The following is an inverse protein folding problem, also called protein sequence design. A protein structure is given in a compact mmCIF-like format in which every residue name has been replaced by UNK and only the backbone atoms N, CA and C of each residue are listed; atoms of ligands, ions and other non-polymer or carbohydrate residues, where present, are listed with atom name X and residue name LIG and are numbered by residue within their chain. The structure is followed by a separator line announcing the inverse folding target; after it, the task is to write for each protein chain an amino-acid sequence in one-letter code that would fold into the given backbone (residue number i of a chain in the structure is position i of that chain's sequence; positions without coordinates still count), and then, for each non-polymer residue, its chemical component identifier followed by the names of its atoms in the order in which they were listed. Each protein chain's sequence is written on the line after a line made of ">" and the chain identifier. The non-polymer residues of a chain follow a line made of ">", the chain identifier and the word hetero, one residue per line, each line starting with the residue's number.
data_IF_916443440905
#
_entry.id   IF_916443440905
#
_cell.length_a   1.000
_cell.length_b   1.000
_cell.length_c   1.000
_cell.angle_alpha   90.00
_cell.angle_beta   90.00
_cell.angle_gamma   90.00
#
_symmetry.space_group_name_H-M   'P 1'
#
loop_
_entity.id
_entity.type
_entity.pdbx_description
1 polymer ?
#
# COMPACT_ATOMS: atom_id res chain seq x y z
N UNK A 1 -4.56 -28.96 6.68
CA UNK A 1 -5.58 -28.11 7.12
C UNK A 1 -4.71 -26.96 7.14
N UNK A 2 -4.59 -25.80 6.38
CA UNK A 2 -3.68 -24.75 6.56
C UNK A 2 -4.55 -23.80 7.49
N UNK A 3 -3.10 -22.76 8.40
CA UNK A 3 -3.72 -21.74 9.15
C UNK A 3 -4.98 -21.26 9.24
N UNK A 4 -5.59 -20.99 9.64
CA UNK A 4 -6.57 -19.92 10.14
C UNK A 4 -5.93 -18.36 10.05
N UNK A 5 -6.46 -17.57 9.26
CA UNK A 5 -5.68 -16.33 9.05
C UNK A 5 -6.82 -15.06 9.22
N UNK A 6 -6.13 -13.98 10.44
CA UNK A 6 -6.82 -12.75 10.14
C UNK A 6 -6.19 -12.03 9.17
N UNK A 7 -7.12 -11.36 7.99
CA UNK A 7 -6.34 -10.45 6.84
C UNK A 7 -6.70 -8.93 7.68
N UNK A 8 -5.72 -8.09 7.65
CA UNK A 8 -6.06 -6.44 7.93
C UNK A 8 -6.32 -5.60 6.55
N UNK A 9 -6.78 -5.08 6.57
CA UNK A 9 -7.12 -4.13 4.96
C UNK A 9 -7.71 -2.70 5.38
N UNK A 10 -6.46 -1.50 5.60
CA UNK A 10 -6.48 -0.42 5.69
C UNK A 10 -7.14 0.23 5.05
N UNK A 11 -7.05 -0.22 3.07
CA UNK A 11 -6.56 0.55 2.53
C UNK A 11 -6.82 -0.13 0.73
N UNK A 12 -7.22 0.52 0.18
CA UNK A 12 -7.49 0.05 -1.42
C UNK A 12 -5.73 -0.75 -1.68
N UNK A 13 -4.76 -0.18 -1.57
CA UNK A 13 -3.68 -0.97 -2.19
C UNK A 13 -3.61 -2.18 -1.50
N UNK A 14 -3.78 -2.07 0.20
CA UNK A 14 -4.19 -3.15 1.06
C UNK A 14 -4.53 -4.49 0.25
N UNK A 15 -5.69 -4.35 0.18
CA UNK A 15 -6.87 -5.46 -0.07
C UNK A 15 -6.34 -5.91 -1.62
N UNK A 16 -5.68 -4.80 -3.10
CA UNK A 16 -5.13 -5.69 -3.89
C UNK A 16 -3.67 -6.55 -3.93
N UNK A 17 -3.11 -5.66 -2.98
CA UNK A 17 -1.51 -6.68 -2.06
C UNK A 17 -1.93 -8.11 -1.99
N UNK A 18 -3.14 -8.15 -1.08
CA UNK A 18 -3.16 -9.08 -0.20
C UNK A 18 -4.23 -9.93 -1.24
N UNK A 19 -4.75 -9.93 -2.57
CA UNK A 19 -5.76 -10.02 -3.10
C UNK A 19 -5.56 -11.80 -3.56
N UNK A 20 -4.83 -12.04 -3.80
CA UNK A 20 -4.13 -13.49 -4.32
C UNK A 20 -4.23 -14.21 -2.92
N UNK A 21 -3.69 -14.10 -2.30
CA UNK A 21 -3.53 -14.54 -1.04
C UNK A 21 -5.22 -14.84 -0.47
N UNK A 22 -6.16 -13.76 -0.37
CA UNK A 22 -7.38 -13.83 -0.14
C UNK A 22 -8.03 -14.50 -0.96
N UNK A 23 -8.07 -15.04 -2.20
CA UNK A 23 -8.83 -16.24 -3.27
C UNK A 23 -8.28 -17.25 -2.66
N UNK A 24 -7.22 -17.77 -2.45
CA UNK A 24 -6.19 -18.74 -2.24
C UNK A 24 -6.40 -19.46 -0.59
N UNK A 25 -6.79 -18.76 0.32
CA UNK A 25 -6.48 -18.47 1.53
C UNK A 25 -8.08 -19.66 2.22
N UNK A 26 -7.76 -20.25 3.52
CA UNK A 26 -8.79 -20.65 4.02
C UNK A 26 -10.37 -20.06 4.01
N UNK A 27 -11.32 -20.91 3.89
CA UNK A 27 -12.37 -20.30 3.53
C UNK A 27 -13.37 -19.57 5.14
N UNK A 28 -12.46 -20.06 6.23
CA UNK A 28 -12.84 -19.70 7.27
C UNK A 28 -11.76 -18.41 8.02
N UNK A 29 -11.08 -18.25 6.87
CA UNK A 29 -10.13 -16.78 7.07
C UNK A 29 -11.39 -15.40 7.44
N UNK A 30 -10.83 -14.44 8.42
CA UNK A 30 -11.09 -13.78 8.91
C UNK A 30 -10.76 -12.55 8.23
N UNK A 31 -11.76 -11.06 8.14
CA UNK A 31 -11.00 -9.72 7.66
C UNK A 31 -11.58 -9.13 8.83
N UNK A 32 -10.20 -7.88 9.39
CA UNK A 32 -10.40 -6.73 9.43
C UNK A 32 -10.17 -5.63 8.92
N UNK A 33 -11.19 -4.72 8.80
CA UNK A 33 -11.12 -3.83 7.39
C UNK A 33 -11.44 -2.39 7.78
N UNK A 34 -10.66 -1.57 7.31
CA UNK A 34 -11.54 0.03 7.68
C UNK A 34 -12.70 0.64 7.28
N UNK A 35 -13.27 0.97 7.81
CA UNK A 35 -14.37 1.48 7.39
C UNK A 35 -14.17 2.79 6.09
N UNK A 36 -14.14 2.35 4.98
CA UNK A 36 -13.78 3.77 4.26
C UNK A 36 -14.57 3.38 2.94
N UNK A 37 -15.28 4.35 2.07
CA UNK A 37 -16.17 3.59 0.95
C UNK A 37 -15.61 2.99 -0.32
N UNK A 38 -13.92 3.28 -0.23
CA UNK A 38 -13.10 3.15 -1.14
C UNK A 38 -13.29 1.19 -1.23
N UNK A 39 -12.48 0.74 0.52
CA UNK A 39 -12.72 -0.55 1.00
C UNK A 39 -13.95 -1.41 1.04
N UNK A 40 -14.88 -0.81 1.23
CA UNK A 40 -16.24 -1.54 1.21
C UNK A 40 -16.88 -1.42 -0.55
N UNK A 41 -16.09 -0.82 -0.92
CA UNK A 41 -16.55 -1.26 -2.40
C UNK A 41 -15.56 -2.28 -2.85
N UNK A 42 -14.59 -2.22 -2.93
CA UNK A 42 -14.04 -3.76 -2.97
C UNK A 42 -14.41 -5.01 -2.21
N UNK A 43 -14.62 -4.99 -0.78
CA UNK A 43 -14.72 -5.82 -0.20
C UNK A 43 -16.19 -6.59 -0.86
N UNK A 44 -17.74 -5.52 -0.46
CA UNK A 44 -18.49 -5.69 -0.86
C UNK A 44 -19.33 -5.98 -2.58
N UNK A 45 -18.89 -4.75 -3.38
CA UNK A 45 -19.40 -4.86 -4.30
C UNK A 45 -18.75 -5.42 -5.20
N UNK A 46 -17.34 -6.13 -5.13
CA UNK A 46 -16.22 -6.24 -6.29
C UNK A 46 -16.16 -7.66 -6.98
N UNK A 47 -18.07 -7.82 -7.87
CA UNK A 47 -17.81 -8.59 -8.77
C UNK A 47 -17.98 -9.90 -8.45
N UNK A 48 -17.39 -10.87 -7.10
CA UNK A 48 -16.76 -11.71 -7.23
C UNK A 48 -15.36 -11.88 -7.53
N UNK A 49 -14.83 -10.64 -7.33
CA UNK A 49 -13.18 -10.49 -7.43
C UNK A 49 -12.59 -11.12 -5.85
N UNK A 50 -13.21 -11.15 -4.75
CA UNK A 50 -12.52 -11.53 -3.43
C UNK A 50 -14.17 -12.66 -2.99
N UNK A 51 -13.22 -13.78 -2.10
CA UNK A 51 -14.49 -14.44 -1.34
C UNK A 51 -15.07 -13.65 -0.50
N UNK A 52 -16.40 -13.98 -0.08
CA UNK A 52 -16.77 -13.49 1.09
C UNK A 52 -16.36 -13.97 2.46
N UNK A 53 -15.85 -13.28 3.80
CA UNK A 53 -15.52 -13.44 4.89
C UNK A 53 -15.71 -12.87 5.68
N UNK A 54 -16.20 -13.18 6.93
CA UNK A 54 -16.46 -12.64 8.07
C UNK A 54 -15.47 -11.46 8.49
N UNK A 55 -16.25 -10.02 8.04
CA UNK A 55 -15.46 -8.77 8.23
C UNK A 55 -16.04 -8.29 9.61
N UNK A 56 -15.06 -7.47 10.55
CA UNK A 56 -14.64 -6.72 11.06
C UNK A 56 -14.58 -5.13 10.62
N UNK A 57 -15.43 -4.70 10.45
CA UNK A 57 -15.51 -3.54 10.24
C UNK A 57 -14.94 -2.00 11.77
N UNK A 58 -13.95 -1.71 11.15
CA UNK A 58 -13.12 -0.32 12.52
C UNK A 58 -12.75 1.08 11.78
N UNK A 59 -12.68 1.83 12.39
CA UNK A 59 -12.55 3.15 12.36
C UNK A 59 -11.09 3.30 11.94
N UNK A 60 -10.98 4.63 10.94
CA UNK A 60 -9.52 5.09 10.72
C UNK A 60 -9.05 5.70 12.12
N UNK A 61 -7.92 5.04 12.76
CA UNK A 61 -7.46 5.80 13.35
C UNK A 61 -6.47 7.43 13.86
N UNK A 62 -7.14 8.35 13.34
CA UNK A 62 -6.81 9.75 13.07
C UNK A 62 -6.99 10.68 13.06
N UNK A 63 -6.90 11.62 12.83
CA UNK A 63 -6.83 12.89 13.08
C UNK A 63 -7.76 13.40 14.54
N UNK A 64 -8.80 13.82 14.95
CA UNK A 64 -9.23 14.09 16.19
C UNK A 64 -10.18 13.20 16.95
N UNK A 65 -9.69 12.68 18.12
CA UNK A 65 -9.55 11.78 18.64
C UNK A 65 -8.92 10.57 18.40
N UNK A 66 -8.01 10.56 17.77
CA UNK A 66 -7.45 9.78 17.42
C UNK A 66 -7.07 7.96 18.19
N UNK A 67 -7.05 8.59 19.52
CA UNK A 67 -6.14 7.67 20.84
C UNK A 67 -7.43 6.70 21.13
N UNK A 68 -8.50 7.76 20.98
CA UNK A 68 -9.73 6.77 21.69
C UNK A 68 -10.44 6.29 20.47
N UNK A 69 -10.35 6.08 18.79
CA UNK A 69 -10.45 5.25 17.97
C UNK A 69 -9.42 4.33 18.19
N UNK A 70 -7.95 4.42 18.35
CA UNK A 70 -7.00 3.58 18.40
C UNK A 70 -7.57 2.39 19.82
N UNK A 71 -7.78 2.81 20.51
CA UNK A 71 -7.80 2.23 22.04
C UNK A 71 -9.32 1.29 21.60
N UNK A 72 -10.54 1.90 20.62
CA UNK A 72 -11.55 1.23 20.24
C UNK A 72 -11.31 0.12 19.43
N UNK A 73 -10.38 0.61 18.31
CA UNK A 73 -9.94 -0.89 17.14
C UNK A 73 -9.32 -1.72 18.42
N UNK A 74 -8.47 -1.40 19.22
CA UNK A 74 -7.60 -2.33 19.51
C UNK A 74 -8.25 -3.15 20.62
N UNK A 75 -9.71 -2.36 21.17
CA UNK A 75 -10.47 -3.99 22.14
C UNK A 75 -11.22 -4.21 21.37
N UNK A 76 -11.89 -3.79 20.24
CA UNK A 76 -12.86 -4.53 18.87
C UNK A 76 -12.19 -5.66 18.48
N UNK A 77 -10.76 -5.10 17.96
CA UNK A 77 -9.80 -6.65 17.31
C UNK A 77 -10.12 -7.69 18.42
N UNK A 78 -9.72 -7.29 19.45
CA UNK A 78 -9.47 -8.14 20.74
C UNK A 78 -10.61 -9.44 20.75
N UNK A 79 -11.60 -8.49 20.78
CA UNK A 79 -13.36 -9.41 20.70
C UNK A 79 -13.74 -10.02 19.81
N UNK A 80 -13.36 -9.55 18.68
CA UNK A 80 -13.48 -10.10 17.29
C UNK A 80 -12.70 -11.80 16.99
N UNK A 81 -11.34 -11.62 17.43
CA UNK A 81 -10.55 -12.69 17.62
C UNK A 81 -11.51 -13.87 18.30
N UNK A 82 -11.45 -13.28 20.17
CA UNK A 82 -12.08 -13.93 20.75
C UNK A 82 -13.48 -14.40 20.23
N UNK A 83 -13.95 -14.05 19.81
CA UNK A 83 -15.57 -14.74 19.21
C UNK A 83 -15.23 -15.56 17.58
N UNK A 84 -14.42 -15.09 17.17
CA UNK A 84 -14.24 -16.24 16.11
C UNK A 84 -13.25 -17.71 16.87
N UNK A 85 -12.79 -17.29 17.59
CA UNK A 85 -11.82 -18.58 18.36
C UNK A 85 -13.02 -19.33 19.22
N UNK A 86 -14.36 -19.24 19.01
CA UNK A 86 -15.48 -19.80 19.77
C UNK A 86 -16.50 -20.69 18.51
N UNK A 87 -16.04 -20.03 17.23
CA UNK A 87 -17.19 -20.39 16.29
C UNK A 87 -17.43 -21.84 15.94
N UNK A 88 -16.33 -22.44 15.90
CA UNK A 88 -16.21 -24.45 16.02
C UNK A 88 -15.43 -23.89 14.48
N UNK A 89 -14.87 -22.97 13.81
CA UNK A 89 -14.33 -22.78 12.56
C UNK A 89 -12.83 -23.41 12.76
N UNK A 90 -12.48 -23.20 14.05
CA UNK A 90 -10.78 -23.80 14.13
C UNK A 90 -10.17 -21.90 15.16
N UNK A 91 -8.93 -22.11 15.20
CA UNK A 91 -8.58 -20.89 16.51
C UNK A 91 -7.65 -20.03 15.13
N UNK A 92 -8.32 -18.51 14.75
CA UNK A 92 -7.16 -17.86 14.68
C UNK A 92 -5.67 -18.11 14.75
N UNK A 93 -4.85 -18.35 14.50
CA UNK A 93 -3.47 -18.88 14.10
C UNK A 93 -2.42 -17.76 13.83
N UNK A 94 -2.77 -17.08 12.73
CA UNK A 94 -2.08 -16.24 12.16
C UNK A 94 -2.89 -14.56 11.61
N UNK A 95 -2.31 -13.30 12.16
CA UNK A 95 -2.66 -12.20 11.96
C UNK A 95 -1.23 -11.85 10.54
N UNK A 96 -2.28 -10.97 9.77
CA UNK A 96 -1.56 -10.54 8.57
C UNK A 96 -2.02 -9.36 8.14
N UNK A 97 -1.18 -8.04 8.17
CA UNK A 97 -1.49 -7.08 7.32
C UNK A 97 -0.50 -5.71 6.97
N UNK A 98 -0.75 -5.17 6.04
CA UNK A 98 -0.16 -3.43 6.19
C UNK A 98 -0.52 -2.70 6.85
N UNK A 99 0.43 -1.83 7.01
CA UNK A 99 0.88 -1.28 8.44
C UNK A 99 0.06 -1.50 9.60
N UNK A 100 -0.26 -2.42 9.83
CA UNK A 100 -1.19 -2.96 11.15
C UNK A 100 -0.80 -3.35 12.38
N UNK A 101 0.04 -2.08 13.27
CA UNK A 101 0.54 -2.61 14.43
C UNK A 101 -0.65 -2.29 15.59
N UNK A 102 -1.62 -1.54 15.12
CA UNK A 102 -2.81 -1.86 16.16
C UNK A 102 -3.61 -3.28 16.62
N UNK A 103 -3.10 -3.96 15.53
CA UNK A 103 -4.09 -5.05 15.45
C UNK A 103 -2.97 -6.49 15.82
N UNK A 104 -1.95 -5.89 15.66
CA UNK A 104 -0.41 -7.09 15.91
C UNK A 104 -0.66 -6.69 17.86
N UNK A 105 -0.67 -5.53 18.14
CA UNK A 105 -1.00 -5.15 19.61
C UNK A 105 -2.19 -6.24 20.13
N UNK A 106 -3.29 -5.88 19.26
CA UNK A 106 -4.44 -6.55 19.82
C UNK A 106 -4.48 -8.01 20.45
N UNK A 107 -3.78 -8.98 18.92
CA UNK A 107 -3.67 -9.97 19.26
C UNK A 107 -2.32 -10.44 20.07
N UNK A 108 -1.32 -9.26 20.31
CA UNK A 108 0.24 -10.09 21.16
C UNK A 108 -0.59 -10.98 22.68
N UNK A 109 -0.12 -12.00 22.61
CA UNK A 109 -0.23 -12.40 23.85
C UNK A 109 0.48 -11.63 24.85
N UNK A 110 -0.18 -12.28 26.83
CA UNK A 110 0.21 -11.63 27.77
C UNK A 110 0.21 -12.51 28.69
N UNK A 111 1.23 -12.85 30.03
CA UNK A 111 1.18 -13.48 31.00
C UNK A 111 0.49 -14.03 31.39
N UNK A 112 -0.81 -12.52 31.75
CA UNK A 112 -2.16 -13.77 32.02
C UNK A 112 -3.06 -13.79 31.44
N UNK A 113 -3.06 -13.56 29.86
CA UNK A 113 -3.90 -13.58 28.81
C UNK A 113 -2.95 -14.46 27.59
N UNK A 114 -3.34 -15.81 27.46
CA UNK A 114 -2.58 -16.16 26.07
C UNK A 114 -3.49 -15.84 24.82
N UNK A 115 -2.83 -15.71 23.45
CA UNK A 115 -3.43 -15.40 22.65
C UNK A 115 -3.27 -16.97 21.76
N UNK A 116 -3.91 -17.36 20.95
CA UNK A 116 -3.93 -18.41 19.98
C UNK A 116 -3.44 -17.68 18.68
N UNK A 117 -3.14 -16.36 18.17
CA UNK A 117 -2.48 -15.47 17.18
C UNK A 117 -0.85 -16.33 17.57
N UNK A 118 -0.56 -17.15 17.11
CA UNK A 118 0.93 -16.82 16.95
C UNK A 118 2.23 -16.18 16.16
N UNK A 119 1.16 -16.27 14.91
CA UNK A 119 2.15 -15.22 13.91
C UNK A 119 1.49 -14.06 13.58
N UNK A 120 2.24 -13.22 13.87
CA UNK A 120 1.70 -11.94 13.47
C UNK A 120 2.73 -10.69 12.49
N UNK A 121 2.57 -11.02 10.89
CA UNK A 121 2.91 -10.34 10.32
C UNK A 121 2.60 -8.63 9.66
N UNK A 122 3.69 -8.07 9.85
CA UNK A 122 3.67 -6.61 9.75
C UNK A 122 4.17 -6.81 8.89
N UNK A 123 3.67 -6.13 7.56
CA UNK A 123 4.39 -5.56 6.48
C UNK A 123 3.90 -4.20 6.17
N UNK A 124 4.99 -3.77 5.39
CA UNK A 124 5.45 -2.46 5.32
C UNK A 124 6.68 -2.01 4.37
N UNK A 125 6.49 -1.03 3.59
CA UNK A 125 7.10 -0.30 2.37
C UNK A 125 7.61 1.32 3.01
N UNK A 126 7.32 1.29 4.13
CA UNK A 126 7.23 3.18 4.52
C UNK A 126 8.37 3.13 5.81
N UNK A 127 9.42 3.29 5.68
CA UNK A 127 10.81 3.61 6.59
C UNK A 127 9.87 4.27 7.25
N UNK A 128 9.09 5.70 7.16
CA UNK A 128 9.45 6.74 8.46
C UNK A 128 8.37 6.55 9.28
N UNK A 129 7.48 5.30 8.87
CA UNK A 129 6.63 4.76 10.08
C UNK A 129 6.69 4.86 11.17
N UNK A 130 7.34 5.93 11.56
CA UNK A 130 7.91 5.72 13.79
C UNK A 130 6.99 5.11 14.43
N UNK A 131 5.71 5.86 14.26
CA UNK A 131 4.56 5.59 15.86
C UNK A 131 4.01 3.82 15.43
N UNK A 132 4.11 3.33 14.16
CA UNK A 132 3.83 1.80 13.94
C UNK A 132 4.73 1.49 14.13
N UNK A 133 5.90 1.80 13.76
CA UNK A 133 7.17 0.89 13.69
C UNK A 133 7.78 0.73 15.44
N UNK A 134 6.96 1.90 16.30
CA UNK A 134 7.55 1.65 17.96
C UNK A 134 6.67 0.71 18.41
N UNK A 135 4.97 0.68 17.55
CA UNK A 135 4.34 -0.35 18.53
C UNK A 135 5.03 -2.11 17.73
N UNK A 136 5.03 -2.24 16.36
CA UNK A 136 5.37 -3.30 15.58
C UNK A 136 6.46 -4.07 15.89
N UNK A 137 7.32 -3.32 16.47
CA UNK A 137 8.39 -3.85 16.85
C UNK A 137 8.74 -4.55 18.39
N UNK A 138 7.22 -4.32 19.27
CA UNK A 138 6.88 -5.00 20.38
C UNK A 138 5.93 -6.21 20.22
N UNK A 139 5.06 -6.50 19.27
CA UNK A 139 3.82 -6.94 18.97
C UNK A 139 3.64 -7.71 17.74
N UNK A 140 4.79 -7.53 16.77
CA UNK A 140 4.56 -8.77 15.47
C UNK A 140 5.66 -9.10 15.83
N UNK A 141 5.97 -10.91 15.30
CA UNK A 141 6.69 -11.66 15.21
C UNK A 141 7.29 -11.69 14.08
N UNK A 142 6.96 -11.63 12.82
CA UNK A 142 7.59 -11.25 11.24
C UNK A 142 7.36 -9.70 11.00
N UNK A 143 8.41 -9.26 9.92
CA UNK A 143 8.23 -8.14 9.41
C UNK A 143 8.58 -8.09 7.79
N UNK A 144 7.59 -7.87 7.20
CA UNK A 144 8.49 -7.72 5.81
C UNK A 144 8.24 -6.28 5.22
N UNK A 145 9.48 -5.99 4.63
CA UNK A 145 10.30 -4.83 4.15
C UNK A 145 10.66 -5.00 2.69
N UNK A 146 10.62 -4.33 2.07
CA UNK A 146 10.94 -4.27 0.66
C UNK A 146 12.60 -4.41 0.96
N UNK A 147 13.62 -4.98 -0.20
CA UNK A 147 14.98 -5.21 0.05
C UNK A 147 15.63 -3.92 -0.05
N UNK A 148 15.18 -2.48 -0.57
CA UNK A 148 15.67 -1.38 -0.72
C UNK A 148 15.02 -0.64 0.15
N UNK A 149 15.04 -1.24 1.82
CA UNK A 149 14.57 -0.23 2.83
C UNK A 149 16.03 -0.05 2.89
N UNK A 150 15.99 1.90 3.41
CA UNK A 150 16.66 3.02 3.93
C UNK A 150 16.76 2.46 5.66
N UNK A 151 17.48 1.89 6.36
CA UNK A 151 17.73 1.95 7.27
C UNK A 151 18.24 2.92 8.51
N UNK A 152 18.50 4.18 7.48
CA UNK A 152 18.74 5.64 7.88
C UNK A 152 17.45 6.26 8.20
N UNK A 153 16.54 5.61 7.82
CA UNK A 153 14.88 6.81 7.69
C UNK A 153 14.04 6.05 8.51
N UNK A 154 14.60 4.62 8.64
CA UNK A 154 13.45 3.72 9.61
C UNK A 154 13.52 4.21 11.11
N UNK A 155 14.41 4.86 11.42
CA UNK A 155 14.48 5.56 13.15
C UNK A 155 15.13 4.05 13.94
N UNK A 156 16.04 3.49 13.70
CA UNK A 156 15.92 2.44 14.21
C UNK A 156 14.71 1.07 14.52
N UNK A 157 13.96 1.10 13.58
CA UNK A 157 12.73 -0.16 13.11
C UNK A 157 13.32 -1.51 12.98
N UNK A 158 14.31 -1.97 12.42
CA UNK A 158 14.82 -3.27 11.64
C UNK A 158 16.11 -3.44 12.85
N UNK A 159 17.11 -2.30 13.09
CA UNK A 159 18.27 -2.76 14.37
C UNK A 159 17.36 -3.03 15.52
N UNK A 160 16.18 -2.94 15.80
CA UNK A 160 15.33 -3.28 17.38
C UNK A 160 14.48 -4.40 17.09
N UNK A 161 14.04 -4.85 15.99
CA UNK A 161 13.61 -5.62 15.58
C UNK A 161 13.54 -6.81 16.13
N UNK A 162 12.92 -7.63 17.18
CA UNK A 162 13.41 -9.00 17.28
C UNK A 162 12.46 -10.36 17.22
N UNK A 163 11.69 -9.73 15.94
CA UNK A 163 11.06 -11.31 15.33
C UNK A 163 11.86 -11.48 13.94
N UNK A 164 10.99 -12.25 13.39
CA UNK A 164 11.85 -12.40 11.56
C UNK A 164 11.84 -11.45 10.88
N UNK A 165 12.74 -10.88 10.16
CA UNK A 165 13.08 -9.87 9.08
C UNK A 165 12.92 -10.79 7.80
N UNK A 166 11.79 -10.40 6.65
CA UNK A 166 11.73 -10.87 5.77
C UNK A 166 11.93 -9.50 4.65
N UNK A 167 12.76 -9.91 3.28
CA UNK A 167 13.04 -8.75 2.61
C UNK A 167 12.30 -9.62 1.45
N UNK A 168 11.54 -8.56 0.97
CA UNK A 168 10.76 -9.00 -0.37
C UNK A 168 11.55 -8.21 -1.58
N UNK A 169 11.47 -8.95 -2.45
CA UNK A 169 12.65 -8.57 -3.66
C UNK A 169 11.89 -8.20 -4.55
N UNK A 170 11.83 -6.70 -4.31
CA UNK A 170 10.82 -5.95 -5.50
C UNK A 170 9.95 -5.07 -4.48
N UNK A 171 9.06 -4.14 -5.20
CA UNK A 171 7.60 -3.51 -4.42
C UNK A 171 6.11 -4.26 -4.37
N UNK A 172 6.01 -3.40 -3.36
CA UNK A 172 4.03 -3.56 -3.13
C UNK A 172 3.76 -3.84 -4.80
N UNK A 173 3.85 -3.21 -5.66
CA UNK A 173 3.07 -2.94 -7.10
C UNK A 173 3.27 -4.59 -7.77
N UNK A 174 4.55 -5.36 -7.42
CA UNK A 174 4.95 -6.50 -7.99
C UNK A 174 4.54 -7.09 -7.49
N UNK A 175 3.62 -7.44 -6.89
CA UNK A 175 2.71 -8.31 -5.98
C UNK A 175 1.24 -8.37 -6.80
N UNK A 176 0.80 -7.19 -6.79
CA UNK A 176 -0.49 -7.56 -7.47
C UNK A 176 -1.08 -6.66 -8.81
N UNK A 177 0.14 -5.57 -9.05
CA UNK A 177 0.08 -4.90 -10.79
C UNK A 177 0.20 -6.25 -11.96
N UNK A 178 -0.28 -6.41 -12.74
CA UNK A 178 -0.36 -7.09 -13.89
C UNK A 178 -0.50 -6.18 -14.95
N UNK A 179 1.10 -6.50 -15.89
CA UNK A 179 1.47 -5.30 -17.06
C UNK A 179 -0.08 -5.23 -18.23
N UNK A 180 0.04 -3.63 -18.39
CA UNK A 180 -1.01 -3.48 -19.28
C UNK A 180 -0.34 -3.03 -20.62
N UNK A 181 -0.83 -3.52 -21.60
CA UNK A 181 -0.47 -2.35 -22.82
C UNK A 181 -0.22 -1.26 -22.94
N UNK A 182 0.22 -0.09 -22.78
CA UNK A 182 0.21 1.35 -22.88
C UNK A 182 0.06 1.69 -24.53
N UNK A 183 -0.85 3.01 -24.39
CA UNK A 183 -0.89 3.54 -25.75
C UNK A 183 0.36 3.70 -26.06
N UNK A 184 0.22 3.54 -27.54
CA UNK A 184 1.42 3.52 -28.63
C UNK A 184 2.12 5.33 -29.27
N UNK A 185 0.90 6.14 -28.86
CA UNK A 185 1.17 7.86 -28.83
C UNK A 185 0.48 8.15 -28.01
N UNK A 186 0.88 9.33 -28.15
CA UNK A 186 0.75 10.31 -27.22
C UNK A 186 -1.05 11.26 -27.77
N UNK A 187 -1.54 11.34 -26.61
CA UNK A 187 -3.22 11.81 -26.85
C UNK A 187 -2.62 13.61 -27.04
N UNK A 188 -3.49 14.27 -28.15
CA UNK A 188 -3.08 15.63 -27.88
C UNK A 188 -5.00 16.14 -27.76
N UNK A 189 -5.27 16.65 -26.19
CA UNK A 189 -4.22 16.94 -25.38
C UNK A 189 -3.53 15.89 -24.72
N UNK A 190 -2.39 15.78 -24.51
CA UNK A 190 -2.28 14.46 -23.34
C UNK A 190 -3.15 13.99 -22.15
N UNK A 191 -3.26 12.50 -21.96
CA UNK A 191 -4.22 12.39 -21.39
C UNK A 191 -3.43 11.76 -19.67
N UNK A 192 -4.26 12.53 -18.92
CA UNK A 192 -2.93 12.62 -17.49
C UNK A 192 -4.20 12.30 -16.21
N UNK A 193 -3.60 11.05 -15.27
CA UNK A 193 -4.42 11.07 -14.62
C UNK A 193 -3.47 12.18 -13.10
N UNK A 194 -4.49 12.66 -12.63
CA UNK A 194 -3.97 13.50 -11.66
C UNK A 194 -4.63 13.23 -10.20
N UNK A 195 -4.34 12.89 -8.77
CA UNK A 195 -3.81 12.75 -7.31
C UNK A 195 -3.63 13.70 -6.62
N UNK A 196 -4.15 14.47 -6.04
CA UNK A 196 -3.52 14.96 -4.80
C UNK A 196 -4.11 14.37 -3.52
N UNK A 197 -3.09 15.12 -2.33
CA UNK A 197 -3.79 13.97 -1.51
C UNK A 197 -4.29 15.06 -0.33
N UNK A 198 -5.47 14.87 0.50
CA UNK A 198 -5.75 15.87 1.40
C UNK A 198 -4.68 16.30 2.96
N UNK A 199 -3.86 15.83 3.25
CA UNK A 199 -2.75 15.61 3.96
C UNK A 199 -3.25 14.95 5.33
N UNK A 200 -4.56 13.32 5.13
CA UNK A 200 -4.87 13.39 5.99
C UNK A 200 -4.36 11.96 6.99
N UNK A 201 -3.01 11.73 6.37
CA UNK A 201 -2.44 10.82 6.83
C UNK A 201 -1.49 11.58 8.16
N UNK A 202 -0.77 10.16 8.98
CA UNK A 202 0.34 11.07 9.60
C UNK A 202 1.73 11.38 9.38
N UNK A 203 1.91 10.95 8.20
CA UNK A 203 3.33 11.49 7.23
C UNK A 203 2.74 12.43 5.91
N UNK A 204 1.40 12.45 5.77
CA UNK A 204 1.32 13.33 4.49
C UNK A 204 1.41 14.99 4.94
N UNK A 205 1.11 15.28 5.77
CA UNK A 205 1.48 16.44 6.23
C UNK A 205 2.73 17.80 6.09
N UNK A 206 4.22 16.75 6.40
CA UNK A 206 5.11 16.55 6.08
C UNK A 206 5.82 16.56 4.86
N UNK A 207 4.93 16.15 4.25
CA UNK A 207 5.42 15.48 3.05
C UNK A 207 5.18 16.30 1.58
N UNK A 208 3.87 17.24 1.91
CA UNK A 208 3.06 17.45 0.91
C UNK A 208 3.85 18.70 -0.10
N UNK A 209 3.73 18.56 -0.96
CA UNK A 209 4.15 19.83 -1.55
C UNK A 209 2.90 20.67 -2.95
N UNK A 210 2.09 21.52 -3.11
CA UNK A 210 1.26 21.77 -3.96
C UNK A 210 1.68 21.56 -5.51
N UNK A 211 0.58 20.87 -5.72
CA UNK A 211 0.94 20.58 -7.60
C UNK A 211 0.62 22.67 -7.57
N UNK A 212 1.49 22.80 -8.49
CA UNK A 212 1.35 23.74 -9.64
C UNK A 212 0.05 24.17 -10.46
N UNK A 213 -0.59 24.92 -10.44
CA UNK A 213 -1.61 25.22 -11.25
C UNK A 213 -1.39 24.91 -12.84
N UNK A 214 -0.26 25.43 -13.15
CA UNK A 214 0.36 25.56 -14.35
C UNK A 214 0.72 24.19 -14.87
N UNK A 215 1.05 23.33 -14.06
CA UNK A 215 1.58 21.94 -14.38
C UNK A 215 0.18 21.15 -15.20
N UNK A 216 -0.99 22.24 -14.96
CA UNK A 216 -2.53 20.92 -15.76
C UNK A 216 -3.12 21.76 -16.48
N UNK A 217 -2.01 22.67 -16.94
CA UNK A 217 -2.53 23.97 -18.46
C UNK A 217 -2.55 22.99 -19.40
N UNK A 218 -3.47 22.69 -20.61
CA UNK A 218 -2.83 22.26 -21.67
C UNK A 218 -3.06 19.88 -21.19
N UNK A 219 -3.78 19.81 -20.42
CA UNK A 219 -4.23 18.48 -20.35
C UNK A 219 -4.98 18.05 -20.36
N UNK A 220 -5.48 16.97 -20.33
CA UNK A 220 -6.76 16.31 -20.55
C UNK A 220 -6.51 15.67 -19.26
N UNK A 221 -7.48 15.83 -18.05
CA UNK A 221 -7.14 15.38 -16.96
C UNK A 221 -8.13 14.23 -16.22
N UNK A 222 -8.44 12.88 -16.07
CA UNK A 222 -8.56 12.33 -14.93
C UNK A 222 -8.50 12.87 -13.36
N UNK A 223 -9.52 12.93 -12.50
CA UNK A 223 -9.29 13.38 -11.22
C UNK A 223 -8.89 11.94 -10.38
N UNK A 224 -8.28 11.86 -10.49
CA UNK A 224 -8.00 9.79 -9.18
C UNK A 224 -7.73 10.24 -7.49
N UNK A 225 -8.20 11.35 -7.25
CA UNK A 225 -8.34 11.76 -5.51
C UNK A 225 -9.57 10.84 -4.94
N UNK A 226 -9.15 10.97 -3.74
CA UNK A 226 -9.85 9.43 -2.82
C UNK A 226 -11.66 9.49 -3.05
N UNK A 227 -12.12 10.99 -3.09
CA UNK A 227 -13.27 11.18 -2.88
C UNK A 227 -13.56 11.82 -4.57
N UNK A 228 -13.54 11.73 -5.20
CA UNK A 228 -13.07 12.09 -6.73
C UNK A 228 -13.68 11.53 -8.07
N UNK A 229 -12.42 10.08 -7.62
CA UNK A 229 -12.46 9.16 -8.82
C UNK A 229 -13.97 8.29 -8.80
N UNK A 230 -14.17 8.52 -9.64
CA UNK A 230 -15.45 7.86 -10.44
C UNK A 230 -15.33 6.44 -11.00
N UNK A 231 -13.88 5.83 -11.17
CA UNK A 231 -13.92 4.58 -11.54
C UNK A 231 -13.97 3.63 -10.15
N UNK A 232 -14.21 2.46 -10.06
CA UNK A 232 -14.13 1.48 -9.71
C UNK A 232 -12.37 1.09 -9.18
N UNK A 233 -12.03 0.95 -7.53
CA UNK A 233 -11.06 1.14 -7.19
C UNK A 233 -9.84 -0.44 -7.53
N UNK A 234 -10.65 -1.24 -7.96
CA UNK A 234 -9.99 -2.21 -8.63
C UNK A 234 -9.34 -1.58 -9.76
N UNK A 235 -10.00 -1.10 -11.01
CA UNK A 235 -9.32 -1.00 -12.20
C UNK A 235 -8.67 0.33 -12.44
N UNK A 236 -8.33 0.87 -11.30
CA UNK A 236 -7.05 2.06 -10.98
C UNK A 236 -5.76 1.64 -11.72
N UNK A 237 -5.59 0.18 -11.80
CA UNK A 237 -4.45 0.25 -12.79
C UNK A 237 -4.39 0.16 -13.83
N UNK A 238 -5.58 -0.24 -14.63
CA UNK A 238 -5.95 -0.35 -16.20
C UNK A 238 -5.87 1.24 -16.01
N UNK A 239 -6.67 2.19 -15.75
CA UNK A 239 -6.94 3.61 -15.81
C UNK A 239 -5.31 4.18 -15.88
N UNK A 240 -4.40 3.87 -14.64
CA UNK A 240 -2.64 4.50 -15.00
C UNK A 240 -2.33 3.83 -15.94
N UNK A 241 -2.33 2.93 -16.26
CA UNK A 241 -1.97 2.52 -17.82
C UNK A 241 -1.98 2.81 -18.96
N UNK A 242 -3.31 3.28 -19.19
CA UNK A 242 -4.15 3.48 -20.29
C UNK A 242 -4.08 5.31 -20.25
N UNK A 243 -3.09 5.81 -19.53
CA UNK A 243 -3.16 7.42 -19.83
C UNK A 243 -1.91 7.69 -20.23
N UNK A 244 -1.49 8.70 -20.65
CA UNK A 244 0.04 8.98 -21.11
C UNK A 244 0.75 9.68 -20.30
N UNK A 245 0.26 9.70 -19.02
CA UNK A 245 0.89 10.66 -17.80
C UNK A 245 0.35 10.46 -16.12
N UNK A 246 0.75 10.52 -15.13
CA UNK A 246 0.38 11.09 -14.21
C UNK A 246 0.98 11.72 -13.02
N UNK A 247 0.11 12.69 -12.50
CA UNK A 247 0.64 14.03 -12.44
C UNK A 247 0.13 13.34 -10.06
N UNK A 248 1.14 13.05 -9.10
CA UNK A 248 0.67 12.38 -7.58
C UNK A 248 1.36 13.16 -6.84
N UNK A 249 0.89 13.23 -6.09
CA UNK A 249 1.36 13.52 -4.26
C UNK A 249 1.47 12.08 -3.81
N UNK A 250 0.90 11.14 -4.34
CA UNK A 250 0.97 9.75 -3.66
C UNK A 250 1.97 9.06 -4.42
N UNK A 251 2.97 8.84 -2.88
CA UNK A 251 4.26 8.02 -3.10
C UNK A 251 3.82 6.26 -3.93
N UNK A 252 2.85 5.99 -3.48
CA UNK A 252 2.02 4.50 -3.62
C UNK A 252 1.47 4.59 -5.16
N UNK A 253 0.84 5.38 -5.26
CA UNK A 253 0.53 5.69 -6.98
C UNK A 253 1.56 6.18 -7.48
N UNK A 254 2.71 6.71 -7.37
CA UNK A 254 3.84 6.71 -8.02
C UNK A 254 4.33 5.89 -8.42
N UNK A 255 4.73 4.98 -7.60
CA UNK A 255 5.16 3.35 -7.79
C UNK A 255 4.32 2.21 -8.69
N UNK A 256 2.95 2.55 -8.34
CA UNK A 256 2.37 1.64 -9.18
C UNK A 256 2.62 2.04 -10.26
N UNK A 257 2.30 3.88 -11.16
CA UNK A 257 2.64 4.22 -12.60
C UNK A 257 3.52 3.57 -13.21
N UNK A 258 4.67 4.04 -12.26
CA UNK A 258 5.82 3.72 -12.96
C UNK A 258 5.93 1.89 -13.01
N UNK A 259 6.20 1.17 -12.31
CA UNK A 259 5.98 -0.10 -12.56
C UNK A 259 4.88 -0.57 -13.94
N UNK A 260 3.97 0.20 -13.86
CA UNK A 260 2.90 0.03 -15.08
C UNK A 260 3.67 0.88 -16.66
N UNK A 261 4.80 1.22 -16.33
CA UNK A 261 5.52 2.32 -17.81
C UNK A 261 5.01 3.61 -17.69
N UNK A 262 3.71 4.12 -16.91
CA UNK A 262 3.50 5.31 -16.76
C UNK A 262 4.65 6.54 -15.78
N UNK A 263 4.68 6.89 -17.30
CA UNK A 263 5.73 8.95 -16.64
C UNK A 263 5.26 9.30 -15.68
N UNK A 264 5.51 9.73 -14.68
CA UNK A 264 4.96 9.92 -13.06
C UNK A 264 5.61 11.28 -12.85
N UNK A 265 5.07 12.21 -12.88
CA UNK A 265 5.83 13.33 -11.70
C UNK A 265 5.29 13.57 -10.32
N UNK A 266 6.13 12.67 -9.52
CA UNK A 266 5.80 12.93 -8.06
C UNK A 266 5.80 13.89 -7.44
N UNK A 267 5.05 14.77 -7.11
CA UNK A 267 5.32 15.96 -6.52
C UNK A 267 5.04 16.16 -4.83
N UNK A 268 6.10 15.79 -4.36
CA UNK A 268 6.18 15.65 -2.75
C UNK A 268 7.58 15.40 -2.24
N UNK A 269 7.95 15.67 -1.12
CA UNK A 269 8.93 15.40 -0.35
C UNK A 269 9.52 14.50 0.41
N UNK A 270 8.43 13.47 -0.02
CA UNK A 270 8.22 11.96 0.26
C UNK A 270 10.33 11.58 0.00
N UNK A 271 10.60 10.69 0.65
CA UNK A 271 11.51 9.90 1.19
C UNK A 271 11.83 8.33 1.04
N UNK A 272 11.86 7.22 0.18
CA UNK A 272 11.81 6.05 0.26
C UNK A 272 12.81 5.50 -0.09
N UNK A 273 13.14 4.48 0.37
CA UNK A 273 14.60 3.68 -0.64
C UNK A 273 13.98 3.12 -1.97
N UNK A 274 12.36 2.58 -1.75
CA UNK A 274 12.26 2.09 -3.36
C UNK A 274 11.92 3.37 -4.22
N UNK A 275 11.71 4.63 -4.16
CA UNK A 275 12.01 5.47 -5.11
C UNK A 275 13.45 6.11 -5.43
N UNK A 276 14.26 5.68 -4.48
CA UNK A 276 15.96 6.34 -5.26
C UNK A 276 16.23 4.64 -5.95
N UNK A 277 15.65 3.81 -5.72
CA UNK A 277 15.77 2.65 -6.94
C UNK A 277 15.17 2.37 -7.91
N UNK A 278 13.92 3.21 -8.04
CA UNK A 278 13.26 3.69 -9.36
C UNK A 278 14.36 4.37 -10.18
N UNK A 279 14.50 5.58 -9.41
CA UNK A 279 15.71 6.49 -9.83
C UNK A 279 17.23 5.98 -10.30
N UNK A 280 17.56 5.47 -9.59
CA UNK A 280 18.66 4.62 -10.29
C UNK A 280 18.89 3.78 -11.36
N UNK A 281 17.32 3.04 -11.69
CA UNK A 281 17.12 2.02 -12.84
C UNK A 281 16.77 2.80 -14.07
N UNK A 282 16.56 4.34 -13.93
CA UNK A 282 15.65 5.03 -14.56
C UNK A 282 14.61 4.87 -15.60
N UNK A 283 13.69 4.59 -14.35
CA UNK A 283 12.26 3.99 -14.42
C UNK A 283 11.64 5.80 -14.80
N UNK A 284 10.80 5.76 -15.37
CA UNK A 284 10.08 6.87 -15.92
C UNK A 284 8.95 7.82 -14.70
N UNK A 285 10.28 8.19 -13.70
CA UNK A 285 9.69 8.92 -12.08
C UNK A 285 10.53 10.04 -12.48
N UNK A 286 9.64 10.89 -12.31
CA UNK A 286 10.12 12.70 -11.87
C UNK A 286 9.40 13.23 -10.91
N UNK A 287 10.67 14.03 -10.24
CA UNK A 287 10.44 14.11 -8.66
C UNK A 287 10.47 15.27 -8.55
N UNK A 288 9.35 16.76 -7.97
CA UNK A 288 9.60 17.37 -7.70
C UNK A 288 9.30 17.84 -6.05
N UNK A 289 10.04 18.32 -5.41
CA UNK A 289 10.32 18.46 -3.42
C UNK A 289 9.75 19.78 -3.13
N UNK A 290 9.28 20.72 -4.21
CA UNK A 290 9.05 22.08 -3.88
C UNK A 290 10.12 22.78 -4.04
N UNK A 291 10.22 23.72 -2.93
CA UNK A 291 11.20 24.58 -2.20
C UNK A 291 12.63 23.97 -2.08
N UNK A 292 12.79 22.78 -1.71
CA UNK A 292 13.72 22.01 -1.08
C UNK A 292 14.48 21.08 -2.33
N UNK A 293 13.66 21.22 -3.31
CA UNK A 293 14.53 20.70 -4.54
C UNK A 293 15.49 21.57 -5.09
N UNK A 294 16.55 21.18 -5.87
CA UNK A 294 17.74 22.40 -6.12
C UNK A 294 17.65 22.39 -7.63
N UNK A 295 16.53 21.87 -8.17
CA UNK A 295 15.78 22.10 -9.46
C UNK A 295 15.13 22.57 -10.15
N UNK A 296 15.02 23.83 -11.16
CA UNK A 296 13.96 24.16 -11.06
C UNK A 296 12.73 23.52 -11.18
N UNK A 297 11.58 24.14 -11.27
CA UNK A 297 10.34 23.26 -11.43
C UNK A 297 9.87 22.99 -12.43
N UNK A 298 10.34 24.27 -13.89
CA UNK A 298 9.91 24.16 -15.45
C UNK A 298 11.36 23.47 -15.57
N UNK A 299 12.52 22.71 -15.60
CA UNK A 299 13.26 21.99 -15.96
C UNK A 299 12.51 20.27 -15.39
N UNK A 300 11.92 20.34 -14.08
CA UNK A 300 11.81 18.65 -13.67
C UNK A 300 10.36 18.97 -14.78
N UNK A 301 9.44 19.83 -14.90
CA UNK A 301 7.85 19.25 -15.61
C UNK A 301 8.48 19.28 -17.16
N UNK A 302 9.62 20.44 -17.78
CA UNK A 302 9.68 19.71 -19.05
C UNK A 302 10.08 18.29 -19.26
N UNK A 303 11.34 17.80 -18.46
CA UNK A 303 11.59 16.39 -18.79
C UNK A 303 10.22 15.17 -18.12
N UNK A 304 9.32 15.40 -17.61
CA UNK A 304 7.93 15.00 -17.60
C UNK A 304 7.28 15.04 -18.85
N UNK A 305 7.16 16.04 -19.22
CA UNK A 305 5.96 16.27 -20.44
C UNK A 305 7.13 15.43 -22.02
N UNK A 306 8.41 15.37 -21.75
CA UNK A 306 9.43 15.06 -22.73
C UNK A 306 8.72 13.64 -22.85
N UNK A 307 9.19 12.64 -20.85
CA UNK A 307 8.84 11.58 -20.54
C UNK A 307 7.36 10.98 -21.20
N UNK A 308 6.34 11.62 -21.54
CA UNK A 308 5.41 11.21 -22.27
C UNK A 308 5.44 10.17 -23.10
N UNK A 309 6.19 10.36 -24.19
CA UNK A 309 7.01 9.86 -25.35
C UNK A 309 7.51 8.62 -24.63
N UNK A 310 7.94 8.40 -23.67
CA UNK A 310 8.60 7.02 -23.69
C UNK A 310 7.49 6.44 -23.08
N UNK A 311 7.39 5.00 -24.44
CA UNK A 311 6.85 3.69 -24.73
C UNK A 311 7.37 2.35 -24.49
N UNK A 312 8.27 2.73 -23.02
CA UNK A 312 9.18 1.12 -23.16
C UNK A 312 8.12 1.00 -21.69
N UNK A 313 7.17 -0.21 -22.16
CA UNK A 313 6.94 -1.12 -20.83
C UNK A 313 8.10 -1.53 -20.45
N UNK A 314 7.49 -1.48 -19.02
CA UNK A 314 8.44 -2.42 -17.95
C UNK A 314 8.73 -3.67 -18.54
N UNK A 315 9.44 -5.03 -19.03
CA UNK A 315 9.09 -6.10 -19.33
C UNK A 315 8.80 -6.70 -17.82
N UNK A 316 7.65 -7.37 -18.53
CA UNK A 316 7.19 -7.70 -17.12
C UNK A 316 7.87 -9.48 -16.66
N UNK A 317 8.66 -9.83 -18.00
CA UNK A 317 9.80 -10.76 -17.61
C UNK A 317 10.74 -10.53 -16.85
N UNK A 318 10.78 -9.41 -16.28
CA UNK A 318 11.92 -8.47 -15.58
C UNK A 318 11.67 -8.38 -14.21
N UNK A 319 10.53 -8.34 -13.29
CA UNK A 319 9.41 -8.19 -12.74
C UNK A 319 10.10 -9.36 -11.73
N UNK A 320 10.35 -8.85 -10.13
CA UNK A 320 11.21 -9.59 -9.46
C UNK A 320 9.84 -10.44 -9.31
N UNK A 321 10.31 -12.10 -8.07
CA UNK A 321 9.37 -12.73 -7.78
C UNK A 321 8.76 -12.80 -6.49
N UNK A 322 8.26 -11.29 -6.15
CA UNK A 322 7.81 -10.81 -5.16
C UNK A 322 6.49 -11.23 -4.49
N UNK A 323 5.58 -11.65 -5.35
CA UNK A 323 4.31 -12.63 -5.47
C UNK A 323 4.25 -13.58 -4.78
N UNK A 324 5.25 -14.37 -5.47
CA UNK A 324 5.58 -16.21 -5.56
C UNK A 324 6.38 -15.82 -3.55
N UNK A 325 7.50 -14.98 -3.62
CA UNK A 325 7.56 -14.79 -2.63
C UNK A 325 7.09 -14.66 -1.07
N UNK A 326 6.07 -13.70 -1.18
CA UNK A 326 4.55 -13.39 -0.40
C UNK A 326 3.71 -14.51 -0.10
N UNK A 327 3.37 -14.99 -1.16
CA UNK A 327 2.60 -16.74 -0.81
C UNK A 327 3.57 -17.18 -0.55
N UNK A 328 4.63 -18.13 -1.08
CA UNK A 328 5.48 -19.07 0.27
C UNK A 328 5.50 -18.79 1.20
N UNK A 329 5.36 -17.20 1.94
CA UNK A 329 5.38 -17.17 3.33
C UNK A 329 4.15 -17.00 3.99
N UNK A 330 3.20 -16.60 3.02
CA UNK A 330 1.79 -16.60 3.53
C UNK A 330 1.13 -17.78 3.42
N UNK A 331 1.28 -18.87 2.15
CA UNK A 331 0.54 -19.52 2.20
C UNK A 331 1.67 -20.63 1.92
N UNK A 332 2.52 -21.28 2.64
CA UNK A 332 3.57 -22.53 2.13
C UNK A 332 2.37 -23.43 1.57
N UNK A 333 2.76 -24.19 0.50
CA UNK A 333 2.28 -25.34 0.19
C UNK A 333 1.97 -26.45 1.55
N UNK A 334 1.30 -27.20 1.64
CA UNK A 334 0.61 -28.04 2.17
C UNK A 334 1.82 -29.77 2.61
#
# INVERSE_FOLDING_TARGET
>A
MGMRTCWVLDHPAHVRLLAELLRNGNTSDLIIACDRPEVRAMLEQGDGKLPRRQTLWVPRAVGKGRYRKALYRVRSVKLFLNRANRDGQGLVERLVGVGAALEMLAAKPRWWRPSTVKERWYITDTEVNHKAHAIAKKSATHTVVPVHWRADLDGGFLASFRGVVKRLDGLHGHVHLVPHRRPTSVAFPPRVVVRSLRGGGVHDADELVPIPEEALLGLDITNADEDRYQGHPWDLDIELASHDGVITQSVTLASEAVLLGTPTLLVSKAERGFLDRLEREGAPLFRWRGAADTRDWEAVYAQFLSGLHLTDALDAASWPGAREQLTQWLCPPA
#
